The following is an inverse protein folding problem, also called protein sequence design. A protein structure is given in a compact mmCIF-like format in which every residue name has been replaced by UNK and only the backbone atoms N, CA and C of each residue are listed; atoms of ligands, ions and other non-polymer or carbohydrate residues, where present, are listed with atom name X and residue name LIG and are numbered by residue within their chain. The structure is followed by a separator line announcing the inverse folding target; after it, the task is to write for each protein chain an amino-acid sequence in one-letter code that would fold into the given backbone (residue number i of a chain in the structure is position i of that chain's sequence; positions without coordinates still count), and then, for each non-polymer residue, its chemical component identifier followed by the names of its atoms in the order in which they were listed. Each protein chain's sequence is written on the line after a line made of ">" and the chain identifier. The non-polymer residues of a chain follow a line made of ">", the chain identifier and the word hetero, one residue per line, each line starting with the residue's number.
data_IF_581107484186
#
_entry.id   IF_581107484186
#
_cell.length_a   1.000
_cell.length_b   1.000
_cell.length_c   1.000
_cell.angle_alpha   90.00
_cell.angle_beta   90.00
_cell.angle_gamma   90.00
#
_symmetry.space_group_name_H-M   'P 1'
#
loop_
_entity.id
_entity.type
_entity.pdbx_description
1 polymer ?
#
# COMPACT_ATOMS: atom_id res chain seq x y z
N UNK A 1 -2.66 1.28 -15.11
CA UNK A 1 -1.79 0.49 -14.86
C UNK A 1 -2.42 -0.92 -14.87
N UNK A 2 -2.15 -1.68 -15.77
CA UNK A 2 -2.67 -3.04 -15.52
C UNK A 2 -4.29 -3.17 -16.06
N UNK A 3 -4.56 -2.82 -17.03
CA UNK A 3 -5.85 -1.94 -17.55
C UNK A 3 -6.99 -1.12 -16.48
N UNK A 4 -6.45 -0.75 -15.41
CA UNK A 4 -7.76 -0.53 -14.04
C UNK A 4 -6.76 0.95 -13.96
N UNK A 5 -7.76 1.56 -13.29
CA UNK A 5 -7.11 3.14 -12.49
C UNK A 5 -6.87 2.80 -11.56
N UNK A 6 -5.47 3.53 -10.95
CA UNK A 6 -5.01 3.66 -9.80
C UNK A 6 -4.19 4.68 -9.07
N UNK A 7 -4.72 4.70 -8.00
CA UNK A 7 -3.86 5.74 -7.37
C UNK A 7 -2.87 5.39 -6.48
N UNK A 8 -1.85 6.31 -6.89
CA UNK A 8 -0.67 5.87 -6.11
C UNK A 8 -0.19 7.31 -4.94
N UNK A 9 -0.53 7.30 -3.59
CA UNK A 9 -0.05 8.35 -2.59
C UNK A 9 1.47 8.67 -1.75
N UNK A 10 1.92 9.13 -1.68
CA UNK A 10 3.35 8.82 -1.02
C UNK A 10 3.14 9.36 0.33
N UNK A 11 2.86 8.88 1.51
CA UNK A 11 2.87 9.44 2.91
C UNK A 11 4.39 9.29 3.49
N UNK A 12 4.84 10.76 4.33
CA UNK A 12 5.47 10.46 5.16
C UNK A 12 5.07 10.61 6.37
N UNK A 13 5.42 9.66 7.13
CA UNK A 13 5.08 10.12 8.79
C UNK A 13 6.24 10.07 9.73
N UNK A 14 6.52 11.50 10.24
CA UNK A 14 7.63 12.00 10.88
C UNK A 14 7.71 10.95 12.20
N UNK A 15 6.53 11.06 12.82
CA UNK A 15 6.74 10.13 14.39
C UNK A 15 7.21 8.53 14.47
N UNK A 16 7.61 8.15 13.15
CA UNK A 16 8.08 6.47 12.93
C UNK A 16 9.69 6.45 11.55
N UNK A 17 9.50 8.14 11.58
CA UNK A 17 10.56 8.14 10.50
C UNK A 17 10.61 7.57 9.29
N UNK A 18 9.35 7.55 8.93
CA UNK A 18 8.85 6.13 7.58
C UNK A 18 8.60 6.96 6.40
N UNK A 19 8.52 6.65 5.20
CA UNK A 19 8.47 6.91 3.92
C UNK A 19 7.12 5.69 3.29
N UNK A 20 5.78 5.69 3.44
CA UNK A 20 5.27 4.61 2.88
C UNK A 20 4.39 4.54 1.20
N UNK A 21 4.34 4.07 0.41
CA UNK A 21 3.26 4.14 -0.59
C UNK A 21 2.24 3.60 -0.34
N UNK A 22 1.12 4.42 -0.77
CA UNK A 22 -0.53 3.39 -0.68
C UNK A 22 -0.60 3.51 -2.30
N UNK A 23 -0.65 2.13 -3.19
CA UNK A 23 -1.36 1.99 -4.16
C UNK A 23 -2.67 1.33 -4.13
N UNK A 24 -3.98 2.21 -4.80
CA UNK A 24 -5.00 1.64 -4.52
C UNK A 24 -6.09 1.68 -5.61
N UNK A 25 -7.26 1.01 -5.91
CA UNK A 25 -8.05 0.89 -7.49
C UNK A 25 -9.19 0.93 -6.45
N UNK A 26 -10.42 1.11 -7.23
CA UNK A 26 -11.86 1.09 -7.28
C UNK A 26 -12.08 -0.40 -8.13
N UNK A 27 -12.81 -1.12 -7.51
CA UNK A 27 -13.55 -2.51 -8.45
C UNK A 27 -14.79 -3.11 -7.31
N UNK A 28 -15.31 -3.74 -8.60
CA UNK A 28 -17.01 -4.94 -7.44
C UNK A 28 -16.29 -5.49 -6.77
N UNK A 29 -17.15 -6.16 -6.17
CA UNK A 29 -16.53 -7.16 -5.41
C UNK A 29 -16.28 -8.69 -5.91
N UNK A 30 -16.93 -8.93 -7.17
CA UNK A 30 -15.87 -10.15 -8.20
C UNK A 30 -14.83 -10.28 -8.50
N UNK A 31 -14.08 -8.63 -8.48
CA UNK A 31 -13.14 -8.53 -8.94
C UNK A 31 -12.07 -8.25 -8.16
N UNK A 32 -12.09 -8.06 -6.77
CA UNK A 32 -11.29 -8.14 -5.70
C UNK A 32 -9.92 -8.99 -5.45
N UNK A 33 -9.51 -10.49 -5.95
CA UNK A 33 -9.31 -11.20 -6.00
C UNK A 33 -7.56 -11.04 -7.28
N UNK A 34 -8.27 -10.40 -8.36
CA UNK A 34 -7.86 -9.57 -9.60
C UNK A 34 -7.18 -8.06 -9.38
N UNK A 35 -7.85 -7.76 -9.11
CA UNK A 35 -7.18 -6.06 -8.56
C UNK A 35 -6.04 -6.40 -7.64
N UNK A 36 -6.02 -6.67 -6.37
CA UNK A 36 -4.96 -7.60 -5.79
C UNK A 36 -3.73 -8.01 -6.14
N UNK A 37 -3.86 -8.95 -7.31
CA UNK A 37 -3.06 -9.43 -7.90
C UNK A 37 -2.25 -8.36 -8.92
N UNK A 38 -3.31 -7.01 -9.72
CA UNK A 38 -2.65 -6.23 -10.43
C UNK A 38 -1.80 -5.07 -9.52
N UNK A 39 -2.34 -5.36 -8.03
CA UNK A 39 -1.62 -4.04 -7.05
C UNK A 39 -0.11 -4.86 -6.96
N UNK A 40 -0.40 -5.83 -6.42
CA UNK A 40 1.01 -6.27 -6.48
C UNK A 40 1.83 -6.77 -7.56
N UNK A 41 1.39 -6.63 -8.87
CA UNK A 41 2.69 -6.23 -10.07
C UNK A 41 2.72 -5.07 -9.87
N UNK A 42 2.16 -4.31 -9.86
CA UNK A 42 2.76 -3.06 -10.06
C UNK A 42 3.64 -2.09 -8.67
N UNK A 43 3.47 -2.81 -7.83
CA UNK A 43 4.18 -2.93 -6.25
C UNK A 43 5.64 -3.43 -6.85
N UNK A 44 5.69 -4.55 -7.31
CA UNK A 44 6.99 -5.60 -7.70
C UNK A 44 7.62 -4.74 -8.91
N UNK A 45 6.78 -3.84 -10.18
CA UNK A 45 7.31 -2.96 -10.71
C UNK A 45 7.71 -1.85 -10.22
N UNK A 46 7.77 -1.45 -9.30
CA UNK A 46 8.63 -0.25 -8.40
C UNK A 46 9.58 -0.75 -7.76
N UNK A 47 9.91 -2.12 -7.36
CA UNK A 47 10.76 -2.73 -6.79
C UNK A 47 10.39 -3.22 -5.41
N UNK A 48 9.19 -3.00 -5.28
CA UNK A 48 8.87 -2.79 -3.39
C UNK A 48 8.04 -4.73 -3.59
N UNK A 49 8.77 -5.58 -2.66
CA UNK A 49 8.75 -6.97 -2.62
C UNK A 49 7.55 -7.15 -1.63
N UNK A 50 7.14 -8.47 -1.60
CA UNK A 50 5.73 -9.06 -0.57
C UNK A 50 6.78 -8.55 1.11
N UNK A 51 8.33 -8.79 0.85
CA UNK A 51 8.72 -8.63 2.53
C UNK A 51 8.19 -7.06 3.09
N UNK A 52 8.67 -5.92 2.10
CA UNK A 52 8.16 -4.28 1.98
C UNK A 52 6.73 -4.36 2.09
N UNK A 53 5.42 -4.93 2.35
CA UNK A 53 4.63 -5.26 2.62
C UNK A 53 4.23 -5.45 4.34
N UNK A 54 3.91 -4.34 5.11
CA UNK A 54 2.64 -4.17 5.69
C UNK A 54 1.45 -4.83 6.10
N UNK A 55 0.65 -5.57 7.03
CA UNK A 55 -0.33 -5.26 7.41
C UNK A 55 -0.73 -4.66 8.43
N UNK A 56 0.06 -3.83 9.43
CA UNK A 56 -0.26 -2.71 10.38
C UNK A 56 -0.39 -1.39 9.84
N UNK A 57 -1.66 -0.90 10.26
CA UNK A 57 -1.81 0.38 10.28
C UNK A 57 -0.88 1.23 10.59
N UNK A 58 -0.01 2.03 10.06
CA UNK A 58 0.87 3.17 10.14
C UNK A 58 0.17 4.16 11.82
N UNK A 59 -1.06 3.76 11.90
CA UNK A 59 -1.77 4.26 12.88
C UNK A 59 -1.68 3.48 14.32
N UNK A 60 -1.32 2.63 14.41
CA UNK A 60 -1.06 1.63 15.30
C UNK A 60 0.67 1.97 16.02
N UNK A 61 1.10 2.02 14.98
CA UNK A 61 2.62 2.46 15.18
C UNK A 61 3.13 3.56 15.51
N UNK A 62 2.14 4.88 15.10
CA UNK A 62 2.22 6.06 15.91
C UNK A 62 1.79 6.02 17.35
N UNK A 63 0.57 5.28 17.30
CA UNK A 63 0.56 5.21 18.95
C UNK A 63 1.39 4.38 19.66
N UNK A 64 2.08 3.62 19.09
CA UNK A 64 2.83 2.62 20.30
C UNK A 64 4.34 3.60 20.14
N UNK A 65 4.95 4.97 19.32
CA UNK A 65 6.22 5.69 19.74
C UNK A 65 5.46 6.96 20.97
N UNK A 66 4.08 7.17 20.92
CA UNK A 66 3.74 8.45 21.59
C UNK A 66 3.33 7.83 23.23
N UNK A 67 4.00 6.50 23.83
CA UNK A 67 3.75 6.47 25.10
C UNK A 67 5.51 6.48 25.46
#
# INVERSE_FOLDING_TARGET
>A
ARGRQMLATLVRVPEIDGTFLEVETIVVEEDITAALDDIRAVLADLGIGPEDLTRELYTDAVAARRR
#
